data_IF_637827047109
#
_entry.id   IF_637827047109
#
_cell.length_a   1.000
_cell.length_b   1.000
_cell.length_c   1.000
_cell.angle_alpha   90.00
_cell.angle_beta   90.00
_cell.angle_gamma   90.00
#
_symmetry.space_group_name_H-M   'P 1'
#
loop_
_entity.id
_entity.type
_entity.pdbx_description
1 polymer ?
#
# COMPACT_ATOMS: atom_id res chain seq x y z
N UNK A 1 26.15 25.56 8.10
CA UNK A 1 26.16 24.84 9.51
C UNK A 1 24.53 23.79 9.78
N UNK A 2 24.35 22.69 9.62
CA UNK A 2 23.33 22.31 9.47
C UNK A 2 23.22 21.41 11.15
N UNK A 3 22.58 21.85 11.91
CA UNK A 3 21.93 21.05 13.14
C UNK A 3 20.77 20.38 13.04
N UNK A 4 21.15 18.56 13.21
CA UNK A 4 19.98 17.65 13.12
C UNK A 4 18.95 18.06 14.04
N UNK A 5 17.83 18.25 14.18
CA UNK A 5 16.81 17.82 15.34
C UNK A 5 15.46 17.01 15.08
N UNK A 6 15.10 16.07 15.50
CA UNK A 6 14.27 15.25 15.35
C UNK A 6 12.19 15.99 15.03
N UNK A 7 11.67 15.70 14.15
CA UNK A 7 10.44 16.29 13.66
C UNK A 7 10.18 17.21 13.21
N UNK A 8 9.63 17.03 11.94
CA UNK A 8 9.03 18.33 11.35
C UNK A 8 10.20 18.80 10.02
N UNK A 9 9.78 18.88 8.69
CA UNK A 9 10.42 19.05 7.54
C UNK A 9 10.21 20.61 8.01
N UNK A 10 11.18 21.11 8.60
CA UNK A 10 11.09 22.91 8.88
C UNK A 10 11.46 22.90 7.46
N UNK A 11 10.76 24.39 6.98
CA UNK A 11 10.78 24.86 5.08
C UNK A 11 12.01 25.34 5.66
N UNK A 12 12.66 25.08 4.16
CA UNK A 12 14.00 25.88 3.71
C UNK A 12 13.34 27.18 3.56
N UNK A 13 13.46 28.16 4.57
CA UNK A 13 13.14 29.76 4.01
C UNK A 13 14.07 29.75 2.90
N UNK A 14 13.16 29.96 1.19
CA UNK A 14 13.37 30.10 0.65
C UNK A 14 13.57 29.33 -0.99
N UNK A 15 12.68 28.12 -0.71
CA UNK A 15 12.11 27.08 -1.46
C UNK A 15 11.74 27.78 -2.49
N UNK A 16 12.13 27.71 -3.89
CA UNK A 16 10.83 28.05 -5.03
C UNK A 16 10.39 26.79 -4.83
N UNK A 17 8.88 26.56 -4.60
CA UNK A 17 7.91 25.23 -4.29
C UNK A 17 7.56 25.37 -5.71
N UNK A 18 8.15 25.55 -7.00
CA UNK A 18 7.93 25.22 -8.31
C UNK A 18 8.28 23.58 -8.60
N UNK A 19 6.78 22.80 -9.30
CA UNK A 19 6.99 22.04 -9.70
C UNK A 19 6.38 21.51 -11.27
N UNK A 20 6.81 21.23 -11.82
CA UNK A 20 5.79 21.00 -13.07
C UNK A 20 5.39 19.45 -12.75
N UNK A 21 3.99 19.54 -12.72
CA UNK A 21 3.37 18.39 -12.61
C UNK A 21 2.90 17.47 -13.84
N UNK A 22 2.28 16.41 -13.87
CA UNK A 22 1.45 16.06 -14.86
C UNK A 22 0.17 16.01 -14.99
N UNK A 23 -0.64 15.83 -16.25
CA UNK A 23 -2.04 15.95 -16.56
C UNK A 23 -2.83 15.02 -15.81
N UNK A 24 -2.25 14.00 -15.48
CA UNK A 24 -2.94 12.58 -14.65
C UNK A 24 -4.09 13.12 -13.41
N UNK A 25 -5.23 12.73 -14.12
CA UNK A 25 -6.50 12.46 -13.46
C UNK A 25 -6.56 11.77 -12.21
N UNK A 26 -5.74 11.77 -11.57
CA UNK A 26 -5.56 11.30 -10.12
C UNK A 26 -5.72 12.28 -8.91
N UNK A 27 -7.24 12.55 -8.36
CA UNK A 27 -7.72 13.55 -7.48
C UNK A 27 -7.15 12.90 -6.11
N UNK A 28 -6.89 13.85 -5.01
CA UNK A 28 -6.17 14.00 -3.75
C UNK A 28 -7.44 15.11 -3.32
N UNK A 29 -7.43 14.76 -2.04
CA UNK A 29 -8.27 15.74 -1.02
C UNK A 29 -7.21 16.60 -0.23
N UNK A 30 -6.83 17.26 0.27
CA UNK A 30 -5.89 18.17 0.93
C UNK A 30 -6.62 18.19 2.39
N UNK A 31 -6.07 18.56 3.61
CA UNK A 31 -6.49 18.82 4.61
C UNK A 31 -7.14 20.12 4.93
N UNK A 32 -7.11 21.30 3.54
CA UNK A 32 -7.62 22.28 4.12
C UNK A 32 -9.05 21.84 3.37
N UNK A 33 -9.44 20.53 2.77
CA UNK A 33 -10.88 20.36 2.00
C UNK A 33 -11.11 20.56 0.84
N UNK A 34 -9.98 21.01 0.43
CA UNK A 34 -9.61 21.50 -1.41
C UNK A 34 -9.48 19.88 -2.48
N UNK A 35 -10.13 19.45 -3.45
CA UNK A 35 -9.79 18.42 -3.96
C UNK A 35 -8.63 19.09 -5.06
N UNK A 36 -7.17 18.31 -5.46
CA UNK A 36 -6.35 18.09 -6.04
C UNK A 36 -6.44 17.25 -7.19
N UNK A 37 -5.61 17.88 -8.36
CA UNK A 37 -5.69 17.03 -9.76
C UNK A 37 -5.15 15.46 -9.56
N UNK A 38 -4.17 15.96 -8.88
CA UNK A 38 -2.81 14.60 -8.34
C UNK A 38 -2.19 14.76 -7.21
N UNK A 39 -1.46 14.27 -6.82
CA UNK A 39 -0.32 14.26 -5.54
C UNK A 39 0.87 15.23 -5.98
N UNK A 40 0.98 15.30 -6.70
CA UNK A 40 2.20 16.20 -7.00
C UNK A 40 1.59 17.78 -6.95
N UNK A 41 0.52 17.83 -7.33
CA UNK A 41 -0.39 19.45 -6.95
C UNK A 41 -0.20 19.67 -6.16
N UNK A 42 -1.09 18.92 -5.17
CA UNK A 42 -1.09 18.74 -3.71
C UNK A 42 0.69 19.27 -2.97
N UNK A 43 0.77 18.58 -3.44
CA UNK A 43 2.70 18.56 -2.90
C UNK A 43 3.17 20.13 -2.68
N UNK A 44 3.13 20.64 -4.23
CA UNK A 44 3.26 21.54 -4.18
C UNK A 44 2.56 22.43 -3.21
N UNK A 45 1.65 22.72 -2.95
CA UNK A 45 0.51 23.53 -1.70
C UNK A 45 0.75 23.22 -0.53
N UNK A 46 1.62 22.18 -0.13
CA UNK A 46 1.87 21.18 1.15
C UNK A 46 3.22 22.65 1.10
N UNK A 47 4.18 22.44 0.39
CA UNK A 47 5.09 23.42 0.37
C UNK A 47 4.75 25.00 0.47
N UNK A 48 3.84 24.86 -0.42
CA UNK A 48 3.04 26.26 -0.07
C UNK A 48 3.02 27.51 0.95
N UNK A 49 2.11 26.37 1.30
CA UNK A 49 1.10 26.57 2.36
C UNK A 49 0.96 26.02 3.86
N UNK A 50 1.48 24.86 3.90
CA UNK A 50 1.91 24.10 4.65
C UNK A 50 0.60 23.28 5.26
N UNK A 51 -0.33 22.92 4.00
CA UNK A 51 -1.05 21.76 4.72
C UNK A 51 -0.43 20.74 4.24
N UNK A 52 -1.25 19.40 4.28
CA UNK A 52 -1.10 18.28 4.11
C UNK A 52 -2.09 17.36 3.54
N UNK A 53 -1.98 16.24 3.00
CA UNK A 53 -3.07 15.06 2.27
C UNK A 53 -3.91 14.66 3.52
N UNK A 54 -5.32 14.49 3.08
CA UNK A 54 -6.44 14.05 3.90
C UNK A 54 -6.63 13.06 3.69
N UNK A 55 -6.98 12.13 2.43
CA UNK A 55 -7.20 11.02 1.61
C UNK A 55 -7.01 10.93 0.56
N UNK A 56 -7.02 10.01 -0.44
CA UNK A 56 -7.12 9.86 -1.49
C UNK A 56 -8.12 10.01 -2.38
N UNK A 57 -8.66 10.47 -3.82
CA UNK A 57 -9.47 11.02 -4.25
C UNK A 57 -9.97 12.47 -4.39
N UNK A 58 -11.31 12.61 -4.25
CA UNK A 58 -11.95 14.16 -4.22
C UNK A 58 -12.66 14.48 -3.33
N UNK A 59 -12.32 15.78 -2.53
CA UNK A 59 -13.10 16.11 -1.20
C UNK A 59 -15.01 16.07 -1.82
N UNK A 60 -14.82 15.50 -0.49
CA UNK A 60 -16.83 15.19 -0.73
C UNK A 60 -17.69 15.83 0.11
N UNK A 61 -18.58 16.50 0.60
CA UNK A 61 -19.23 16.90 1.43
C UNK A 61 -19.79 15.36 1.95
N UNK A 62 -19.44 14.54 2.69
CA UNK A 62 -19.44 13.10 3.71
C UNK A 62 -20.67 12.93 3.77
N UNK A 63 -21.26 14.16 4.43
CA UNK A 63 -22.76 13.83 4.95
C UNK A 63 -23.48 12.47 4.03
N UNK A 64 -23.32 13.07 2.49
CA UNK A 64 -24.19 12.09 1.62
C UNK A 64 -23.51 10.83 1.30
N UNK A 65 -22.53 10.19 2.36
CA UNK A 65 -21.98 8.56 1.96
C UNK A 65 -22.74 7.35 3.00
N UNK A 66 -23.62 8.13 4.29
CA UNK A 66 -24.49 6.99 4.79
C UNK A 66 -25.83 6.87 3.58
N UNK A 67 -25.98 7.61 2.61
CA UNK A 67 -27.62 7.17 1.75
C UNK A 67 -27.29 6.34 0.90
N UNK A 68 -26.13 5.70 0.57
CA UNK A 68 -26.19 5.07 -0.96
C UNK A 68 -24.80 4.09 -0.67
N UNK A 69 -25.03 3.43 0.43
CA UNK A 69 -24.34 1.65 0.62
C UNK A 69 -24.96 0.85 -0.29
N UNK A 70 -24.68 0.16 -1.37
CA UNK A 70 -25.28 -0.76 -1.94
C UNK A 70 -25.60 -1.56 -0.87
N UNK A 71 -26.82 -2.55 -1.63
CA UNK A 71 -27.35 -3.52 -0.33
C UNK A 71 -26.51 -4.78 -1.34
N UNK A 72 -26.72 -4.97 -2.22
CA UNK A 72 -26.82 -6.11 -3.41
C UNK A 72 -25.16 -5.77 -4.31
N UNK A 73 -25.14 -6.88 -5.40
CA UNK A 73 -24.01 -5.92 -6.37
C UNK A 73 -23.48 -7.26 -7.44
N UNK A 74 -25.44 -7.89 -7.70
CA UNK A 74 -25.10 -9.21 -7.91
C UNK A 74 -25.22 -8.81 -9.66
N UNK A 75 -25.45 -7.44 -9.99
CA UNK A 75 -26.09 -6.69 -11.18
C UNK A 75 -24.93 -5.44 -11.81
N UNK A 76 -23.82 -5.54 -10.67
CA UNK A 76 -22.85 -4.69 -11.24
C UNK A 76 -21.66 -5.22 -12.28
N UNK A 77 -21.60 -3.94 -12.69
CA UNK A 77 -20.65 -4.17 -13.59
C UNK A 77 -18.89 -4.73 -13.39
N UNK A 78 -18.99 -5.89 -13.72
CA UNK A 78 -17.00 -5.99 -13.82
C UNK A 78 -15.87 -5.63 -14.26
N UNK A 79 -15.81 -4.39 -13.53
CA UNK A 79 -14.88 -3.32 -13.87
C UNK A 79 -13.48 -3.65 -13.93
N UNK A 80 -13.25 -5.12 -12.87
CA UNK A 80 -12.21 -6.14 -12.95
C UNK A 80 -11.53 -5.90 -11.03
N UNK A 81 -9.86 -6.27 -11.04
CA UNK A 81 -10.02 -5.95 -9.92
C UNK A 81 -9.48 -4.52 -9.42
N UNK A 82 -9.70 -3.60 -8.86
CA UNK A 82 -9.75 -2.37 -8.35
C UNK A 82 -8.79 -2.20 -6.53
N UNK A 83 -8.04 -1.13 -7.03
CA UNK A 83 -7.18 -0.90 -5.72
C UNK A 83 -7.68 0.13 -4.80
N UNK A 84 -8.54 0.29 -3.49
CA UNK A 84 -9.14 0.71 -2.94
C UNK A 84 -7.71 1.95 -2.17
N UNK A 85 -8.24 3.20 -1.59
CA UNK A 85 -7.48 3.63 -0.99
C UNK A 85 -6.96 3.46 0.42
N UNK A 86 -7.70 2.23 0.95
CA UNK A 86 -7.23 1.45 2.31
C UNK A 86 -6.15 0.46 1.95
N UNK A 87 -5.78 0.62 0.90
CA UNK A 87 -4.68 -0.60 0.53
C UNK A 87 -4.89 -1.99 -0.23
N UNK A 88 -6.60 -2.26 0.11
CA UNK A 88 -7.06 -3.31 -0.47
C UNK A 88 -7.05 -3.39 -1.87
N UNK A 89 -7.21 -4.34 -2.12
CA UNK A 89 -7.88 -5.27 -3.39
C UNK A 89 -9.26 -5.64 -3.79
N UNK A 90 -10.27 -5.42 -4.22
CA UNK A 90 -11.38 -5.37 -4.38
C UNK A 90 -11.67 -6.37 -5.92
N UNK A 91 -12.43 -6.91 -5.94
CA UNK A 91 -12.80 -7.64 -7.42
C UNK A 91 -13.59 -6.58 -8.57
N UNK A 92 -14.19 -5.66 -7.83
CA UNK A 92 -15.11 -5.06 -8.67
C UNK A 92 -15.30 -3.40 -8.02
N UNK A 93 -15.57 -2.18 -8.37
CA UNK A 93 -16.05 -1.08 -7.35
C UNK A 93 -17.00 -1.25 -6.61
N UNK A 94 -18.19 -2.62 -6.81
CA UNK A 94 -19.63 -2.67 -6.07
C UNK A 94 -19.14 -2.88 -4.58
N UNK A 95 -18.55 -4.10 -4.74
CA UNK A 95 -17.73 -4.98 -3.75
C UNK A 95 -16.81 -3.86 -2.70
N UNK A 96 -16.07 -3.15 -3.32
CA UNK A 96 -15.43 -2.39 -2.27
C UNK A 96 -16.34 -1.69 -1.60
N UNK A 97 -17.26 -0.81 -2.67
CA UNK A 97 -18.82 0.09 -1.22
C UNK A 97 -19.17 -0.79 -0.89
N UNK A 98 -19.86 -1.80 -0.75
CA UNK A 98 -20.24 -2.96 0.04
C UNK A 98 -19.57 -3.40 1.37
N UNK A 99 -18.43 -3.60 0.89
CA UNK A 99 -17.68 -3.52 2.18
C UNK A 99 -17.30 -3.18 3.09
N UNK A 100 -16.89 -1.31 2.82
CA UNK A 100 -15.85 -0.55 2.90
C UNK A 100 -17.19 1.15 3.48
N UNK A 101 -18.27 0.06 3.67
CA UNK A 101 -19.74 1.41 3.84
C UNK A 101 -19.35 2.03 4.51
N UNK A 102 -19.25 3.65 4.81
CA UNK A 102 -19.11 4.32 5.45
C UNK A 102 -18.00 4.76 6.17
N UNK A 103 -16.60 4.33 5.62
CA UNK A 103 -15.15 4.03 6.15
C UNK A 103 -14.68 5.18 5.02
N UNK A 104 -15.30 5.70 3.74
CA UNK A 104 -14.94 6.55 2.97
C UNK A 104 -13.80 6.28 2.03
N UNK A 105 -13.73 4.73 1.56
CA UNK A 105 -13.00 4.25 1.15
C UNK A 105 -13.00 4.36 -0.92
N UNK A 106 -12.10 4.86 -1.19
CA UNK A 106 -12.49 5.33 -2.89
C UNK A 106 -11.14 4.42 -3.89
N UNK A 107 -12.05 4.67 -5.01
CA UNK A 107 -10.68 3.72 -5.72
C UNK A 107 -9.66 4.56 -6.04
N UNK A 108 -8.73 3.76 -6.08
CA UNK A 108 -6.95 4.92 -6.87
C UNK A 108 -6.26 4.13 -7.57
N UNK A 109 -5.37 4.96 -7.64
CA UNK A 109 -4.64 4.03 -8.61
C UNK A 109 -3.82 2.26 -7.63
N UNK A 110 -3.64 1.61 -9.29
CA UNK A 110 -3.80 -0.22 -9.22
C UNK A 110 -2.44 -0.41 -8.61
N UNK A 111 -1.41 0.86 -8.82
CA UNK A 111 0.41 0.88 -8.13
C UNK A 111 -0.06 0.99 -6.47
N UNK A 112 -1.03 1.31 -6.06
CA UNK A 112 -0.83 1.59 -4.73
C UNK A 112 -1.62 0.48 -3.91
N UNK A 113 -1.84 -0.92 -4.15
CA UNK A 113 -2.11 -2.13 -3.53
C UNK A 113 -1.01 -3.02 -4.08
N UNK A 114 -0.27 -3.95 -3.63
CA UNK A 114 0.88 -4.90 -4.03
C UNK A 114 0.43 -5.56 -5.20
N UNK A 115 -0.98 -6.51 -5.00
CA UNK A 115 -1.05 -7.67 -6.37
C UNK A 115 -1.73 -7.05 -7.65
N UNK A 116 -1.35 -5.46 -7.51
CA UNK A 116 -2.57 -4.85 -8.61
C UNK A 116 -1.32 -3.44 -9.43
N UNK A 117 -0.09 -3.81 -8.74
CA UNK A 117 0.97 -2.72 -9.14
C UNK A 117 1.69 -3.51 -10.53
N UNK A 118 1.23 -4.47 -11.17
CA UNK A 118 1.78 -5.13 -12.11
C UNK A 118 0.64 -5.24 -13.33
N UNK A 119 -0.70 -5.05 -12.88
CA UNK A 119 -2.04 -5.29 -13.67
C UNK A 119 -1.86 -5.04 -15.20
N UNK A 120 -0.73 -3.57 -15.41
CA UNK A 120 -0.86 -3.18 -16.90
C UNK A 120 0.66 -3.08 -17.07
N UNK A 121 1.05 -4.10 -17.43
CA UNK A 121 2.26 -4.42 -18.11
C UNK A 121 2.15 -4.77 -19.59
N UNK A 122 2.38 -3.93 -20.85
CA UNK A 122 2.82 -4.18 -21.86
C UNK A 122 3.91 -4.99 -21.96
N UNK A 123 3.27 -6.11 -21.74
CA UNK A 123 5.24 -7.52 -21.42
C UNK A 123 5.87 -6.91 -22.92
N UNK A 124 6.80 -6.42 -22.64
CA UNK A 124 7.91 -7.46 -23.61
C UNK A 124 8.64 -8.86 -23.77
N UNK A 125 8.42 -9.40 -25.44
CA UNK A 125 8.58 -10.39 -25.38
C UNK A 125 9.76 -11.39 -25.34
N UNK A 126 10.02 -11.19 -24.11
CA UNK A 126 11.10 -12.13 -23.14
C UNK A 126 10.72 -13.26 -23.01
N UNK A 127 11.38 -14.52 -23.53
CA UNK A 127 11.07 -15.85 -23.49
C UNK A 127 11.70 -16.53 -22.23
N UNK A 128 11.32 -16.13 -20.71
CA UNK A 128 12.04 -16.59 -19.78
C UNK A 128 10.80 -17.27 -18.73
N UNK A 129 10.46 -18.40 -19.01
CA UNK A 129 9.58 -18.77 -18.60
C UNK A 129 9.17 -18.96 -17.04
N UNK A 130 8.26 -19.10 -16.32
CA UNK A 130 8.45 -18.73 -14.99
C UNK A 130 6.67 -19.68 -14.61
N UNK A 131 7.44 -20.50 -13.38
CA UNK A 131 6.26 -21.26 -13.07
C UNK A 131 5.33 -20.62 -12.04
N UNK A 132 3.94 -20.56 -11.66
CA UNK A 132 3.36 -20.40 -10.76
C UNK A 132 3.37 -20.44 -9.50
N UNK A 133 3.17 -19.98 -7.96
CA UNK A 133 2.77 -20.49 -7.13
C UNK A 133 1.12 -21.49 -7.42
N UNK A 134 0.74 -21.17 -8.49
CA UNK A 134 -0.83 -21.93 -9.09
C UNK A 134 -0.48 -23.19 -9.36
N UNK A 135 0.78 -23.41 -9.77
CA UNK A 135 1.41 -24.78 -10.45
C UNK A 135 1.16 -24.55 -12.10
N UNK A 136 0.77 -23.45 -12.19
CA UNK A 136 0.91 -23.17 -14.33
C UNK A 136 2.48 -22.56 -15.04
N UNK A 137 2.70 -22.70 -15.57
CA UNK A 137 3.93 -22.12 -16.71
C UNK A 137 3.27 -21.25 -17.40
N UNK A 138 4.17 -19.63 -17.27
CA UNK A 138 4.08 -18.33 -18.00
C UNK A 138 5.24 -18.39 -18.59
N UNK A 139 5.01 -17.69 -20.08
CA UNK A 139 5.73 -17.33 -20.57
C UNK A 139 7.16 -16.93 -20.09
N UNK A 140 6.71 -15.45 -19.30
CA UNK A 140 7.85 -14.98 -18.32
C UNK A 140 6.92 -14.39 -17.20
N UNK A 141 7.26 -13.90 -16.27
CA UNK A 141 7.07 -13.41 -15.03
C UNK A 141 5.98 -11.82 -15.60
N UNK A 142 6.40 -11.29 -16.41
CA UNK A 142 5.16 -9.95 -16.53
C UNK A 142 4.58 -10.48 -16.90
N UNK A 143 4.05 -11.79 -17.76
CA UNK A 143 2.66 -11.94 -18.15
C UNK A 143 1.94 -12.80 -17.13
N UNK A 144 3.32 -13.80 -15.98
CA UNK A 144 2.50 -14.64 -14.81
C UNK A 144 1.92 -13.56 -13.93
N UNK A 145 2.13 -12.10 -14.10
CA UNK A 145 1.88 -11.16 -12.85
C UNK A 145 0.65 -10.66 -13.72
N UNK A 146 0.82 -10.05 -15.25
CA UNK A 146 -0.32 -9.62 -15.58
C UNK A 146 -1.80 -10.40 -15.76
N UNK A 147 -1.39 -11.49 -15.90
CA UNK A 147 -2.37 -12.99 -16.18
C UNK A 147 -3.08 -12.81 -14.61
N UNK A 148 -2.57 -12.54 -13.41
CA UNK A 148 -2.58 -12.81 -12.10
C UNK A 148 -2.85 -11.54 -11.22
N UNK A 149 -3.65 -10.32 -11.96
CA UNK A 149 -3.66 -9.18 -11.39
C UNK A 149 -4.53 -9.14 -10.27
N UNK A 150 -4.49 -8.60 -8.91
CA UNK A 150 -5.20 -8.58 -8.14
C UNK A 150 -5.26 -9.53 -7.32
N UNK A 151 -4.59 -10.98 -7.94
CA UNK A 151 -4.32 -12.17 -6.79
C UNK A 151 -3.07 -12.63 -6.66
N UNK A 152 -2.89 -13.25 -5.11
CA UNK A 152 -1.37 -13.68 -4.75
C UNK A 152 -0.75 -14.87 -5.58
N UNK A 153 -0.12 -14.28 -6.62
CA UNK A 153 0.39 -15.62 -7.31
C UNK A 153 1.79 -15.43 -7.33
N UNK A 154 3.14 -15.75 -7.15
CA UNK A 154 4.61 -16.06 -6.97
C UNK A 154 5.36 -16.62 -7.85
N UNK A 155 6.43 -16.33 -7.62
CA UNK A 155 7.57 -17.42 -8.70
C UNK A 155 7.66 -18.42 -7.63
N UNK A 156 7.67 -19.28 -8.03
CA UNK A 156 8.67 -20.47 -7.28
C UNK A 156 8.95 -21.47 -8.31
N UNK A 157 9.78 -22.60 -7.81
CA UNK A 157 11.21 -23.10 -8.80
C UNK A 157 10.13 -23.88 -9.70
N UNK A 158 10.79 -24.05 -10.84
CA UNK A 158 9.89 -24.89 -12.06
C UNK A 158 9.71 -26.11 -11.70
N UNK A 159 10.50 -26.59 -11.01
CA UNK A 159 10.14 -28.25 -10.73
C UNK A 159 9.24 -28.58 -10.24
N UNK A 160 8.55 -27.40 -9.51
CA UNK A 160 6.61 -27.69 -8.82
C UNK A 160 6.10 -27.95 -10.28
N UNK A 161 6.33 -26.99 -11.08
CA UNK A 161 4.99 -27.06 -12.04
C UNK A 161 5.31 -28.23 -13.30
N UNK A 162 6.53 -28.59 -13.08
CA UNK A 162 6.57 -30.01 -13.99
C UNK A 162 6.43 -31.32 -13.38
N UNK A 163 6.15 -31.26 -12.00
CA UNK A 163 5.86 -32.64 -11.22
C UNK A 163 4.32 -32.56 -11.64
N UNK A 164 3.80 -31.76 -11.98
CA UNK A 164 2.08 -31.73 -11.78
C UNK A 164 1.74 -32.10 -13.23
N UNK A 165 2.62 -31.53 -14.36
CA UNK A 165 1.99 -31.73 -15.76
C UNK A 165 2.14 -33.01 -16.11
N UNK A 166 3.05 -34.34 -15.80
CA UNK A 166 3.80 -35.66 -15.72
C UNK A 166 3.56 -36.56 -15.24
N UNK A 167 1.63 -36.92 -15.47
CA UNK A 167 2.09 -38.78 -14.95
C UNK A 167 1.67 -39.82 -16.10
N UNK A 168 2.16 -38.76 -17.44
CA UNK A 168 2.59 -39.75 -18.39
C UNK A 168 3.47 -39.70 -19.19
N UNK A 169 4.82 -40.25 -18.81
CA UNK A 169 5.70 -40.42 -19.72
C UNK A 169 7.06 -39.85 -19.85
N UNK A 170 7.79 -41.08 -19.11
CA UNK A 170 9.44 -40.71 -19.45
C UNK A 170 10.38 -39.43 -19.29
N UNK A 171 10.60 -38.71 -17.97
CA UNK A 171 11.51 -38.61 -17.51
C UNK A 171 12.16 -38.76 -15.90
N UNK A 172 13.02 -39.91 -15.46
CA UNK A 172 12.78 -39.62 -14.10
C UNK A 172 14.11 -39.13 -13.57
N UNK A 173 14.69 -37.97 -13.91
CA UNK A 173 15.85 -37.42 -13.86
C UNK A 173 15.80 -35.93 -13.00
N UNK A 174 14.71 -35.50 -12.96
CA UNK A 174 14.31 -34.23 -12.19
C UNK A 174 14.01 -34.02 -10.87
N UNK A 175 15.18 -33.60 -9.97
CA UNK A 175 14.59 -33.56 -8.57
C UNK A 175 13.62 -32.33 -8.17
N UNK A 176 12.69 -32.67 -7.43
CA UNK A 176 11.91 -31.84 -6.97
C UNK A 176 11.83 -31.48 -5.52
N UNK A 177 13.13 -32.05 -4.69
CA UNK A 177 13.31 -31.44 -3.96
C UNK A 177 15.39 -32.12 -3.45
N UNK A 178 16.13 -30.94 -2.68
CA UNK A 178 17.40 -30.94 -2.53
C UNK A 178 17.66 -31.09 -1.01
N UNK A 179 16.85 -31.25 -0.16
CA UNK A 179 17.02 -30.96 1.07
C UNK A 179 17.88 -31.98 1.98
N UNK A 180 18.37 -33.34 1.28
CA UNK A 180 19.15 -34.58 1.92
C UNK A 180 20.33 -34.03 1.17
N UNK A 181 20.59 -33.13 0.26
CA UNK A 181 22.29 -33.22 -0.20
C UNK A 181 22.92 -32.12 0.72
N UNK A 182 24.62 -32.64 0.69
CA UNK A 182 25.26 -31.62 1.43
C UNK A 182 25.68 -30.58 0.65
N UNK A 183 25.72 -29.19 1.57
CA UNK A 183 25.88 -28.32 1.00
C UNK A 183 27.20 -27.97 0.29
N UNK A 184 27.11 -28.02 -0.89
CA UNK A 184 28.44 -28.00 -1.95
C UNK A 184 28.28 -27.19 -3.05
N UNK A 185 28.57 -25.71 -2.55
CA UNK A 185 28.46 -24.43 -3.37
C UNK A 185 29.49 -24.34 -5.17
N UNK A 186 28.25 -24.86 -5.88
CA UNK A 186 28.31 -24.85 -7.38
C UNK A 186 28.02 -23.36 -7.84
N UNK A 187 29.30 -23.22 -8.97
CA UNK A 187 29.17 -21.79 -10.14
C UNK A 187 28.45 -22.64 -10.67
N UNK A 188 27.66 -21.57 -11.59
CA UNK A 188 27.08 -21.93 -12.96
C UNK A 188 27.85 -21.01 -13.81
N UNK A 189 26.96 -21.19 -15.43
CA UNK A 189 27.85 -20.44 -15.91
C UNK A 189 27.05 -19.22 -15.94
N UNK A 190 26.10 -19.14 -15.42
CA UNK A 190 25.22 -17.66 -15.69
C UNK A 190 25.82 -17.09 -14.47
N UNK A 191 26.92 -17.13 -13.69
CA UNK A 191 27.59 -16.47 -12.97
C UNK A 191 27.13 -16.65 -11.25
N UNK A 192 26.07 -17.07 -11.04
CA UNK A 192 25.19 -17.81 -9.90
C UNK A 192 26.00 -18.15 -8.86
N UNK A 193 25.62 -18.92 -7.42
CA UNK A 193 26.40 -19.60 -6.79
C UNK A 193 25.18 -20.59 -6.68
N UNK A 194 24.53 -21.85 -6.68
CA UNK A 194 24.43 -22.52 -6.34
C UNK A 194 24.62 -23.82 -4.65
N UNK A 195 23.56 -23.99 -4.26
CA UNK A 195 23.49 -24.64 -3.00
C UNK A 195 24.56 -26.33 -3.26
N UNK A 196 24.17 -26.71 -4.27
CA UNK A 196 24.68 -27.84 -4.92
C UNK A 196 24.29 -27.74 -5.98
N UNK A 197 24.86 -29.38 -7.04
CA UNK A 197 24.41 -29.49 -8.03
C UNK A 197 23.08 -29.97 -8.42
N UNK A 198 22.42 -30.33 -7.04
CA UNK A 198 21.14 -31.06 -7.46
C UNK A 198 19.98 -29.65 -7.54
N UNK A 199 20.52 -28.63 -6.98
CA UNK A 199 19.80 -26.98 -7.77
C UNK A 199 20.02 -26.40 -8.67
N UNK A 200 21.52 -26.72 -9.11
CA UNK A 200 21.83 -26.47 -10.49
C UNK A 200 20.51 -27.14 -11.73
N UNK A 201 20.56 -28.42 -11.59
CA UNK A 201 20.06 -29.52 -12.03
C UNK A 201 18.39 -29.04 -11.66
N UNK A 202 17.93 -28.73 -11.08
CA UNK A 202 16.64 -28.23 -10.47
C UNK A 202 15.95 -27.28 -11.20
N UNK A 203 16.83 -26.37 -11.93
CA UNK A 203 17.19 -25.00 -12.20
C UNK A 203 16.90 -25.59 -13.67
N UNK A 204 17.66 -26.07 -14.12
CA UNK A 204 17.83 -26.85 -15.77
C UNK A 204 16.47 -27.69 -16.49
N UNK A 205 15.71 -27.72 -15.05
CA UNK A 205 14.67 -28.73 -15.66
C UNK A 205 13.35 -28.35 -16.65
N UNK A 206 13.24 -28.78 -17.51
CA UNK A 206 12.88 -28.27 -18.57
C UNK A 206 13.07 -27.23 -19.66
N UNK A 207 14.16 -26.62 -18.98
CA UNK A 207 14.71 -25.65 -20.23
C UNK A 207 15.37 -26.79 -21.74
N UNK A 208 15.38 -26.28 -22.83
CA UNK A 208 15.84 -26.73 -23.78
C UNK A 208 17.81 -26.78 -23.58
N UNK A 209 18.25 -27.68 -23.88
CA UNK A 209 19.81 -28.15 -23.49
C UNK A 209 20.34 -26.60 -24.09
N UNK A 210 20.24 -26.01 -25.05
CA UNK A 210 20.68 -24.90 -25.24
C UNK A 210 20.82 -23.49 -24.68
N UNK A 211 19.91 -23.75 -23.26
CA UNK A 211 19.77 -22.97 -22.38
C UNK A 211 20.06 -23.14 -20.32
N UNK A 212 20.54 -24.20 -20.80
CA UNK A 212 21.01 -24.81 -19.55
C UNK A 212 22.17 -24.14 -19.04
N UNK A 213 22.25 -23.92 -17.61
CA UNK A 213 23.23 -23.13 -16.97
C UNK A 213 23.97 -24.33 -16.71
N UNK A 214 25.25 -24.69 -16.96
CA UNK A 214 26.13 -25.86 -16.92
C UNK A 214 27.11 -25.36 -15.45
N UNK A 215 27.76 -26.19 -14.80
CA UNK A 215 28.40 -26.05 -13.90
C UNK A 215 30.18 -25.81 -14.53
N UNK A 216 30.30 -24.72 -13.79
CA UNK A 216 31.69 -23.82 -14.21
C UNK A 216 32.56 -24.20 -12.88
N UNK A 217 34.32 -23.77 -13.13
CA UNK A 217 34.74 -23.51 -11.97
C UNK A 217 34.40 -22.50 -10.79
N UNK A 218 34.55 -22.66 -10.01
CA UNK A 218 34.07 -21.92 -8.53
C UNK A 218 35.04 -20.27 -8.79
N UNK A 219 35.91 -20.66 -9.78
CA UNK A 219 37.02 -19.44 -9.40
C UNK A 219 36.07 -18.21 -10.40
N UNK A 220 35.48 -18.45 -11.39
CA UNK A 220 34.58 -17.55 -12.06
C UNK A 220 33.64 -17.04 -11.33
N UNK A 221 33.14 -17.31 -10.32
CA UNK A 221 31.86 -16.90 -9.27
C UNK A 221 32.73 -15.94 -8.09
N UNK A 222 33.96 -16.66 -8.23
CA UNK A 222 34.86 -16.00 -6.74
C UNK A 222 34.93 -14.42 -6.12
N UNK A 223 34.68 -14.03 -7.44
CA UNK A 223 35.07 -12.46 -7.06
C UNK A 223 33.36 -11.68 -6.45
N UNK A 224 32.42 -12.52 -6.67
CA UNK A 224 31.38 -12.31 -6.47
C UNK A 224 30.76 -12.44 -5.34
N UNK A 225 31.43 -13.93 -4.62
CA UNK A 225 31.50 -14.66 -3.67
C UNK A 225 31.88 -13.99 -2.29
N UNK A 226 33.28 -12.84 -2.81
CA UNK A 226 33.89 -11.92 -1.73
C UNK A 226 33.17 -11.03 -1.41
N UNK A 227 32.28 -10.35 -2.64
CA UNK A 227 31.56 -9.44 -2.79
C UNK A 227 30.01 -8.89 -1.98
N UNK A 228 29.47 -10.15 -1.57
CA UNK A 228 28.22 -10.69 -1.22
C UNK A 228 28.36 -11.42 -0.16
N UNK A 229 29.43 -12.30 0.31
CA UNK A 229 29.93 -12.40 1.57
C UNK A 229 30.21 -11.42 2.88
N UNK A 230 30.61 -9.62 2.01
CA UNK A 230 30.72 -8.83 3.02
C UNK A 230 29.54 -8.22 3.64
N UNK A 231 28.54 -8.52 3.20
CA UNK A 231 26.89 -7.76 3.35
C UNK A 231 26.68 -8.86 5.29
N UNK A 232 27.41 -8.00 6.17
CA UNK A 232 26.57 -8.25 6.89
C UNK A 232 24.98 -7.90 7.92
N UNK A 233 24.27 -8.86 8.10
CA UNK A 233 22.77 -8.71 8.56
C UNK A 233 22.50 -8.55 10.11
N UNK A 234 22.01 -7.76 10.71
CA UNK A 234 21.80 -7.90 12.23
C UNK A 234 21.03 -9.19 12.37
N UNK A 235 21.27 -9.52 13.63
CA UNK A 235 20.69 -10.84 13.56
C UNK A 235 19.34 -10.35 14.57
N UNK A 236 19.09 -9.16 14.92
CA UNK A 236 17.34 -9.13 15.28
C UNK A 236 16.96 -7.88 14.02
N UNK A 237 15.73 -7.75 13.81
CA UNK A 237 14.66 -7.95 13.88
C UNK A 237 14.16 -9.29 13.05
N UNK A 238 13.26 -10.14 13.61
CA UNK A 238 12.51 -11.15 12.72
C UNK A 238 10.93 -11.08 11.82
N UNK A 239 11.51 -10.36 10.95
CA UNK A 239 10.52 -10.29 10.01
C UNK A 239 10.65 -11.05 8.40
N UNK A 240 10.54 -12.27 8.48
CA UNK A 240 11.01 -13.34 7.97
C UNK A 240 10.32 -13.52 6.30
N UNK A 241 11.03 -13.83 5.16
CA UNK A 241 10.06 -12.90 3.90
C UNK A 241 10.41 -14.66 3.22
N UNK A 242 9.49 -14.71 2.16
CA UNK A 242 9.94 -15.77 1.08
C UNK A 242 10.78 -15.70 -0.13
N UNK A 243 11.46 -16.46 -0.43
CA UNK A 243 12.11 -16.53 -1.83
C UNK A 243 11.45 -17.02 -2.78
N UNK A 244 11.86 -16.67 -4.04
CA UNK A 244 11.24 -17.43 -5.08
C UNK A 244 11.98 -18.94 -5.55
N UNK A 245 13.26 -19.02 -4.58
CA UNK A 245 13.33 -20.89 -4.06
C UNK A 245 12.50 -21.14 -3.17
N UNK A 246 11.78 -20.81 -2.66
CA UNK A 246 10.66 -21.42 -1.90
C UNK A 246 11.67 -21.87 -0.36
N UNK A 247 12.46 -20.79 0.15
CA UNK A 247 12.78 -20.91 1.28
C UNK A 247 12.74 -19.63 1.84
N UNK A 248 12.63 -19.85 3.22
CA UNK A 248 12.42 -18.55 3.91
C UNK A 248 13.72 -17.98 4.67
N UNK A 249 13.97 -17.28 4.79
CA UNK A 249 14.36 -15.80 5.06
C UNK A 249 14.41 -15.42 6.22
N UNK A 250 15.54 -15.29 6.94
CA UNK A 250 14.88 -14.50 8.49
C UNK A 250 14.52 -12.73 8.12
N UNK A 251 15.39 -12.13 7.21
CA UNK A 251 14.68 -10.73 7.19
C UNK A 251 14.90 -10.28 5.66
N UNK A 252 14.91 -9.43 5.27
CA UNK A 252 14.61 -8.44 3.92
C UNK A 252 16.01 -8.58 3.04
N UNK A 253 16.92 -8.38 4.82
CA UNK A 253 18.89 -8.31 4.36
C UNK A 253 19.12 -9.61 4.06
N UNK A 254 18.84 -10.66 4.70
CA UNK A 254 19.23 -12.15 4.61
C UNK A 254 18.69 -12.52 3.20
N UNK A 255 17.70 -12.02 2.69
CA UNK A 255 17.08 -12.64 1.30
C UNK A 255 17.98 -12.05 0.21
N UNK A 256 18.40 -9.88 0.74
CA UNK A 256 19.22 -9.55 -0.79
C UNK A 256 20.67 -10.20 -0.44
N UNK A 257 21.12 -10.66 0.70
CA UNK A 257 22.43 -11.58 0.39
C UNK A 257 22.40 -12.76 -0.53
N UNK A 258 21.28 -13.45 -0.34
CA UNK A 258 20.86 -14.77 -1.22
C UNK A 258 20.39 -14.32 -2.37
N UNK A 259 19.86 -12.88 -2.81
CA UNK A 259 19.67 -12.63 -3.95
C UNK A 259 21.40 -11.99 -4.90
N UNK A 260 21.81 -11.48 -4.11
CA UNK A 260 23.31 -11.20 -4.58
C UNK A 260 24.02 -12.28 -4.87
N UNK A 261 23.75 -13.59 -4.21
CA UNK A 261 24.61 -14.48 -4.43
C UNK A 261 24.26 -15.63 -5.49
N UNK A 262 22.67 -15.89 -5.51
CA UNK A 262 21.91 -16.57 -6.07
C UNK A 262 21.06 -16.14 -7.08
N UNK A 263 20.74 -14.95 -7.34
CA UNK A 263 19.83 -14.39 -7.90
C UNK A 263 18.32 -14.77 -7.75
N UNK A 264 18.06 -15.05 -6.28
CA UNK A 264 16.79 -15.49 -5.73
C UNK A 264 15.77 -14.30 -5.65
N UNK A 265 14.75 -14.01 -6.30
CA UNK A 265 13.62 -12.78 -5.83
C UNK A 265 12.95 -12.72 -4.35
N UNK A 266 12.67 -11.76 -4.36
CA UNK A 266 11.28 -11.78 -3.12
C UNK A 266 10.00 -12.21 -3.68
N UNK A 267 9.48 -13.58 -3.43
CA UNK A 267 8.51 -14.17 -3.94
C UNK A 267 7.06 -13.40 -3.23
N UNK A 268 7.15 -13.65 -1.79
CA UNK A 268 6.28 -12.65 -0.75
C UNK A 268 6.33 -12.70 1.10
N UNK A 269 5.54 -11.68 1.25
CA UNK A 269 6.09 -11.19 3.06
C UNK A 269 5.91 -12.37 3.90
N UNK A 270 6.15 -12.73 5.10
CA UNK A 270 6.17 -13.77 5.42
C UNK A 270 6.99 -15.21 5.41
N UNK A 271 6.94 -16.22 6.20
CA UNK A 271 7.56 -17.28 5.82
C UNK A 271 6.82 -17.96 4.32
N UNK A 272 7.45 -18.86 4.27
CA UNK A 272 7.35 -19.85 2.99
C UNK A 272 6.54 -20.83 3.47
N UNK A 273 4.99 -20.92 2.49
CA UNK A 273 4.10 -21.99 2.79
C UNK A 273 4.79 -23.40 2.08
N UNK A 274 4.18 -24.42 2.30
CA UNK A 274 4.55 -25.55 1.35
C UNK A 274 3.51 -25.45 0.31
N UNK A 275 3.86 -26.03 -0.91
CA UNK A 275 3.12 -26.04 -2.00
C UNK A 275 2.26 -26.87 -2.50
N UNK A 276 2.90 -28.30 -1.51
CA UNK A 276 2.02 -29.31 -2.16
C UNK A 276 1.12 -29.82 -0.62
N UNK A 277 0.78 -28.80 -0.02
CA UNK A 277 0.33 -29.15 1.32
C UNK A 277 -1.48 -29.17 1.08
N UNK A 278 -2.21 -29.74 1.34
CA UNK A 278 -3.89 -29.82 0.73
C UNK A 278 -4.47 -28.39 1.90
N UNK A 279 -5.26 -27.39 0.60
CA UNK A 279 -5.73 -26.33 0.72
C UNK A 279 -7.02 -26.67 1.51
N UNK A 280 -6.74 -26.86 3.11
CA UNK A 280 -8.22 -26.58 4.47
C UNK A 280 -8.86 -25.45 4.60
N UNK A 281 -9.37 -25.42 3.48
CA UNK A 281 -9.98 -23.71 3.76
C UNK A 281 -11.69 -24.14 4.40
N UNK A 282 -11.49 -22.51 5.44
CA UNK A 282 -12.91 -22.52 6.41
C UNK A 282 -14.04 -22.19 5.67
N UNK A 283 -15.27 -23.23 5.61
CA UNK A 283 -16.26 -23.06 5.13
C UNK A 283 -17.75 -21.96 5.71
N UNK A 284 -17.28 -21.58 7.27
CA UNK A 284 -17.46 -20.50 8.00
C UNK A 284 -16.45 -20.03 9.15
N UNK A 285 -16.89 -18.65 9.11
CA UNK A 285 -15.63 -18.33 9.87
C UNK A 285 -16.80 -16.80 11.02
N UNK A 286 -16.58 -17.16 12.11
CA UNK A 286 -17.51 -16.29 13.34
C UNK A 286 -17.14 -14.67 12.88
N UNK A 287 -18.36 -14.29 12.88
CA UNK A 287 -18.90 -12.81 12.10
C UNK A 287 -18.45 -11.52 13.72
N UNK A 288 -18.38 -12.41 14.86
CA UNK A 288 -18.10 -11.82 16.08
C UNK A 288 -16.44 -11.44 15.96
N UNK A 289 -15.91 -12.14 15.93
CA UNK A 289 -14.30 -12.15 15.97
C UNK A 289 -13.99 -11.20 15.06
N UNK A 290 -13.26 -9.67 15.26
CA UNK A 290 -12.77 -8.65 14.86
C UNK A 290 -11.23 -8.49 15.86
N UNK A 291 -10.33 -9.22 14.27
CA UNK A 291 -8.78 -9.49 15.04
C UNK A 291 -8.19 -9.25 13.87
N UNK A 292 -8.02 -8.12 12.93
CA UNK A 292 -7.54 -7.33 11.79
C UNK A 292 -6.20 -8.06 11.71
N UNK A 293 -6.10 -8.96 10.64
CA UNK A 293 -5.36 -9.43 10.05
C UNK A 293 -4.28 -9.02 8.76
N UNK A 294 -2.99 -8.77 8.72
CA UNK A 294 -2.54 -8.16 7.40
C UNK A 294 -1.59 -9.70 6.59
N UNK A 295 -2.51 -9.88 5.10
CA UNK A 295 -1.85 -11.24 4.21
C UNK A 295 -0.80 -10.18 3.86
N UNK A 296 0.15 -11.51 3.27
CA UNK A 296 1.61 -11.39 2.30
C UNK A 296 1.22 -10.64 1.25
N UNK A 297 -0.10 -10.64 0.40
CA UNK A 297 -0.36 -10.01 -0.52
C UNK A 297 -1.04 -8.40 -0.29
N UNK A 298 -1.09 -8.21 1.09
CA UNK A 298 -0.71 -6.50 1.13
C UNK A 298 -2.22 -6.59 1.59
N UNK A 299 -3.29 -7.36 1.63
CA UNK A 299 -4.72 -6.91 2.01
C UNK A 299 -4.58 -6.84 3.48
N UNK A 300 -5.20 -6.52 3.88
CA UNK A 300 -6.19 -6.52 5.34
C UNK A 300 -7.62 -7.62 5.52
N UNK A 301 -7.60 -8.14 6.58
CA UNK A 301 -8.91 -9.40 6.49
C UNK A 301 -9.19 -8.73 8.33
N UNK A 302 -10.68 -9.32 8.23
CA UNK A 302 -10.92 -9.10 9.42
C UNK A 302 -10.62 -9.87 10.58
N UNK A 303 -10.32 -10.85 10.19
CA UNK A 303 -9.82 -12.16 11.44
C UNK A 303 -9.19 -13.08 10.03
N UNK A 304 -8.04 -14.10 11.21
CA UNK A 304 -6.96 -14.83 10.62
C UNK A 304 -8.22 -16.19 9.62
N UNK A 305 -9.26 -16.32 10.09
CA UNK A 305 -10.26 -17.41 9.35
C UNK A 305 -10.56 -16.76 7.91
N UNK A 306 -10.63 -15.58 8.46
CA UNK A 306 -11.33 -14.91 7.18
C UNK A 306 -10.43 -14.06 5.60
N UNK A 307 -9.07 -14.19 6.27
CA UNK A 307 -7.66 -14.39 5.57
C UNK A 307 -7.88 -15.85 4.66
N UNK A 308 -7.44 -17.12 5.55
CA UNK A 308 -7.72 -18.42 4.27
C UNK A 308 -9.14 -18.51 3.80
N UNK A 309 -10.40 -18.30 4.09
CA UNK A 309 -11.44 -18.07 3.89
C UNK A 309 -11.33 -17.58 2.17
N UNK A 310 -10.78 -16.48 2.23
CA UNK A 310 -11.57 -15.48 0.89
C UNK A 310 -9.41 -15.80 -0.22
N UNK A 311 -9.11 -16.13 0.77
CA UNK A 311 -7.73 -16.92 -0.02
C UNK A 311 -7.31 -17.84 -0.44
N UNK A 312 -8.50 -18.55 0.06
CA UNK A 312 -8.08 -20.08 -0.66
C UNK A 312 -7.87 -20.45 -1.81
N UNK A 313 -6.88 -21.32 -1.85
CA UNK A 313 -5.72 -22.05 -2.91
C UNK A 313 -4.86 -20.48 -3.32
N UNK A 314 -4.85 -19.27 -3.32
CA UNK A 314 -3.90 -18.64 -3.28
C UNK A 314 -2.30 -18.32 -2.17
N UNK A 315 -2.63 -19.42 -1.39
CA UNK A 315 -0.90 -19.56 -0.60
C UNK A 315 -0.74 -18.15 0.17
N UNK A 316 -1.82 -17.39 0.59
CA UNK A 316 -1.67 -15.71 1.30
C UNK A 316 -1.54 -16.20 2.49
N UNK A 317 -0.26 -15.27 2.92
CA UNK A 317 0.05 -16.51 4.61
C UNK A 317 0.08 -15.09 5.34
N UNK A 318 -0.35 -14.53 6.97
CA UNK A 318 0.00 -14.03 8.01
C UNK A 318 0.56 -12.85 8.03
N UNK A 319 1.17 -12.28 7.80
CA UNK A 319 2.26 -11.05 8.12
C UNK A 319 2.04 -9.93 9.07
N UNK A 320 3.32 -9.56 9.61
CA UNK A 320 3.17 -8.27 10.70
C UNK A 320 2.25 -7.38 10.28
N UNK A 321 1.59 -6.81 11.23
CA UNK A 321 0.66 -5.75 10.67
C UNK A 321 1.33 -4.41 10.40
N UNK A 322 2.48 -3.79 10.19
CA UNK A 322 3.30 -2.93 9.38
C UNK A 322 3.05 -2.92 7.98
N UNK A 323 2.77 -4.17 7.52
CA UNK A 323 2.86 -4.43 5.95
C UNK A 323 1.36 -3.99 5.27
N UNK A 324 0.52 -3.50 5.69
CA UNK A 324 -0.69 -2.97 5.54
C UNK A 324 -1.13 -1.93 5.39
N UNK A 325 -1.84 -0.89 4.96
CA UNK A 325 -1.74 0.40 5.16
C UNK A 325 -2.48 0.72 6.52
N UNK A 326 -3.93 -0.26 6.78
CA UNK A 326 -4.70 0.27 8.20
C UNK A 326 -4.26 -0.34 9.16
N UNK A 327 -3.60 -1.19 9.30
CA UNK A 327 -3.15 -2.25 10.19
C UNK A 327 -1.62 -1.73 10.97
N UNK A 328 -1.16 -0.69 9.86
CA UNK A 328 0.36 -0.48 10.18
C UNK A 328 0.48 0.51 11.76
N UNK A 329 -0.39 1.24 12.10
CA UNK A 329 -0.23 1.85 13.52
C UNK A 329 -1.50 1.16 14.57
N UNK A 330 -1.90 -0.26 14.58
CA UNK A 330 -2.21 -0.48 15.42
C UNK A 330 -1.41 -1.01 16.70
N UNK A 331 -0.31 -1.34 16.52
CA UNK A 331 0.79 -1.62 17.94
C UNK A 331 1.63 -0.23 17.94
N UNK A 332 1.31 0.98 17.52
CA UNK A 332 2.17 2.00 17.42
C UNK A 332 1.44 2.79 18.79
N UNK A 333 3.09 3.47 19.38
CA UNK A 333 2.93 3.93 20.57
C UNK A 333 3.02 5.20 20.50
N UNK A 334 1.48 6.03 20.92
CA UNK A 334 1.43 7.38 20.21
C UNK A 334 1.87 8.08 21.46
N UNK A 335 2.18 9.75 21.53
CA UNK A 335 2.62 10.35 22.11
C UNK A 335 1.76 11.41 22.57
N UNK A 336 1.81 12.07 23.79
CA UNK A 336 1.05 12.87 24.57
C UNK A 336 0.68 14.08 24.28
N UNK A 337 1.36 14.57 22.98
CA UNK A 337 0.80 15.82 22.27
C UNK A 337 -0.76 15.91 21.89
N UNK A 338 -1.51 16.57 22.12
CA UNK A 338 -3.00 17.40 21.90
C UNK A 338 -3.17 18.17 20.53
N UNK A 339 -2.73 17.46 19.14
CA UNK A 339 -2.74 17.67 17.76
C UNK A 339 -4.53 17.65 17.55
N UNK A 340 -5.33 17.52 18.38
CA UNK A 340 -6.54 17.14 17.84
C UNK A 340 -6.88 17.35 16.32
N UNK A 341 -7.94 15.97 15.80
CA UNK A 341 -8.05 15.86 14.40
C UNK A 341 -9.48 14.94 14.72
N UNK A 342 -10.50 15.58 13.60
CA UNK A 342 -11.71 14.99 13.16
C UNK A 342 -11.51 13.55 12.37
N UNK A 343 -11.95 12.49 12.82
CA UNK A 343 -11.79 11.20 11.69
C UNK A 343 -13.31 11.14 10.85
N UNK A 344 -12.86 10.86 9.75
CA UNK A 344 -14.05 10.33 8.41
C UNK A 344 -15.34 9.67 9.51
N UNK A 345 -15.42 9.13 10.82
CA UNK A 345 -15.96 8.56 10.93
C UNK A 345 -16.83 9.81 12.12
N UNK A 346 -16.31 10.62 11.82
CA UNK A 346 -17.30 12.00 12.63
C UNK A 346 -16.74 11.88 14.25
N UNK A 347 -15.63 11.34 14.37
CA UNK A 347 -15.75 11.32 16.10
C UNK A 347 -13.94 11.95 16.43
N UNK A 348 -14.09 12.89 17.64
CA UNK A 348 -12.94 13.37 18.02
C UNK A 348 -11.50 12.36 18.32
N UNK A 349 -10.05 12.68 17.63
CA UNK A 349 -9.46 11.86 18.46
C UNK A 349 -8.30 12.83 18.75
N UNK A 350 -7.35 12.25 20.06
CA UNK A 350 -6.16 13.38 20.41
C UNK A 350 -5.31 14.15 19.62
N UNK A 351 -4.49 12.68 18.67
CA UNK A 351 -3.94 12.95 17.67
C UNK A 351 -4.14 11.50 16.77
N UNK A 352 -3.69 12.42 15.68
CA UNK A 352 -3.59 11.18 14.34
C UNK A 352 -2.81 9.89 14.59
N UNK A 353 -2.32 9.59 15.36
CA UNK A 353 -2.21 8.54 15.63
C UNK A 353 -2.90 7.48 16.18
N UNK A 354 -3.47 8.06 17.39
CA UNK A 354 -4.29 7.81 18.22
C UNK A 354 -5.48 7.35 17.41
N UNK A 355 -5.72 8.11 16.39
CA UNK A 355 -6.94 7.84 15.04
C UNK A 355 -6.73 6.98 14.58
N UNK A 356 -5.60 6.06 13.87
CA UNK A 356 -4.92 5.21 13.39
C UNK A 356 -4.92 4.08 13.94
N UNK A 357 -4.47 4.58 15.35
CA UNK A 357 -4.52 2.92 16.04
C UNK A 357 -5.77 2.41 16.58
N UNK A 358 -6.49 2.82 17.35
CA UNK A 358 -8.10 2.83 17.67
C UNK A 358 -8.92 2.55 16.33
N UNK A 359 -8.55 2.64 15.18
CA UNK A 359 -9.28 2.38 13.78
C UNK A 359 -8.58 1.14 13.50
N UNK A 360 -7.68 0.13 13.76
CA UNK A 360 -7.04 -0.59 13.62
C UNK A 360 -8.04 -1.39 12.52
N UNK A 361 -7.28 -1.80 11.23
CA UNK A 361 -7.87 -2.19 9.84
C UNK A 361 -8.85 -1.66 9.36
N UNK A 362 -9.44 -0.45 9.50
CA UNK A 362 -10.30 0.12 9.40
C UNK A 362 -10.13 1.25 8.68
N UNK A 363 -10.85 1.84 7.54
CA UNK A 363 -9.69 3.12 6.79
C UNK A 363 -10.44 4.40 7.59
N UNK A 364 -9.95 5.18 7.85
CA UNK A 364 -10.30 6.31 8.94
C UNK A 364 -8.74 7.28 8.24
N UNK A 365 -9.50 8.37 8.25
CA UNK A 365 -8.59 9.34 7.47
C UNK A 365 -9.33 10.83 8.09
N UNK A 366 -8.09 11.77 8.52
CA UNK A 366 -8.40 13.42 8.93
C UNK A 366 -9.54 13.84 7.83
N UNK A 367 -10.46 14.26 8.40
CA UNK A 367 -11.69 15.33 7.63
C UNK A 367 -11.39 16.65 8.34
N UNK A 368 -12.08 17.73 7.83
CA UNK A 368 -12.15 19.03 8.06
C UNK A 368 -12.56 19.13 9.63
N UNK A 369 -12.41 19.77 10.38
CA UNK A 369 -12.50 19.64 11.83
C UNK A 369 -14.13 20.58 12.12
N UNK A 370 -14.87 21.31 10.97
CA UNK A 370 -16.07 21.86 11.09
C UNK A 370 -16.83 20.59 10.64
N UNK A 371 -16.44 19.24 10.34
CA UNK A 371 -17.79 18.08 10.29
C UNK A 371 -18.34 17.59 11.70
N UNK A 372 -17.00 17.40 12.37
CA UNK A 372 -17.35 17.00 13.97
C UNK A 372 -18.28 18.04 14.33
N UNK A 373 -17.57 19.33 14.23
CA UNK A 373 -17.84 20.46 15.15
C UNK A 373 -19.67 21.05 14.76
N UNK A 374 -20.12 20.04 13.55
CA UNK A 374 -21.75 20.16 13.31
C UNK A 374 -22.87 19.24 13.93
N UNK A 375 -22.36 18.49 14.48
CA UNK A 375 -22.83 17.92 15.59
C UNK A 375 -22.98 18.63 16.90
N UNK A 376 -22.00 19.34 17.28
CA UNK A 376 -21.98 20.08 18.66
C UNK A 376 -22.81 21.29 18.70
N UNK A 377 -24.63 21.20 19.21
CA UNK A 377 -24.97 22.51 19.37
C UNK A 377 -24.43 22.74 20.75
N UNK A 378 -23.66 24.38 20.15
CA UNK A 378 -22.61 25.09 21.10
C UNK A 378 -24.04 26.23 21.40
N UNK A 379 -24.02 26.20 23.09
CA UNK A 379 -24.80 27.15 23.64
C UNK A 379 -24.33 28.59 23.16
N UNK A 380 -25.28 28.83 22.53
CA UNK A 380 -25.33 30.68 22.10
C UNK A 380 -24.11 30.71 21.14
N UNK A 381 -23.34 31.72 21.05
CA UNK A 381 -22.27 32.30 20.02
C UNK A 381 -20.78 31.37 20.28
N UNK A 382 -20.30 30.62 21.25
CA UNK A 382 -19.59 29.89 21.37
C UNK A 382 -19.01 28.91 19.92
N UNK A 383 -17.87 29.09 19.64
CA UNK A 383 -17.34 27.80 18.98
C UNK A 383 -16.25 27.66 18.68
N UNK A 384 -15.70 26.71 18.46
CA UNK A 384 -13.97 26.47 18.75
C UNK A 384 -13.70 26.45 17.24
N UNK A 385 -12.93 27.79 17.22
CA UNK A 385 -12.44 28.43 15.73
C UNK A 385 -10.57 27.59 15.55
N UNK A 386 -10.43 26.98 14.69
CA UNK A 386 -8.35 27.42 14.51
C UNK A 386 -8.34 28.52 14.57
N UNK A 387 -6.93 28.57 15.26
CA UNK A 387 -5.61 29.72 15.34
C UNK A 387 -5.33 29.49 14.22
N UNK A 388 -4.98 29.07 12.78
CA UNK A 388 -4.80 29.05 11.88
C UNK A 388 -5.04 30.78 11.30
N UNK A 389 -4.28 31.41 11.08
CA UNK A 389 -4.80 32.94 10.25
C UNK A 389 -4.78 32.32 8.85
N UNK A 390 -5.66 32.41 8.26
CA UNK A 390 -6.56 32.66 6.63
C UNK A 390 -6.95 33.56 6.58
N UNK A 391 -6.80 35.12 6.25
CA UNK A 391 -7.82 36.29 6.64
C UNK A 391 -8.61 36.16 5.70
N UNK A 392 -10.05 36.73 5.74
CA UNK A 392 -10.83 37.00 5.00
C UNK A 392 -11.40 38.38 5.15
N UNK A 393 -11.88 39.19 3.92
CA UNK A 393 -12.53 40.23 4.22
C UNK A 393 -14.16 40.84 4.02
N UNK A 394 -14.97 40.45 5.25
CA UNK A 394 -15.87 40.85 5.27
C UNK A 394 -16.92 41.74 4.62
N UNK A 395 -17.98 41.74 4.19
CA UNK A 395 -18.70 42.80 3.71
C UNK A 395 -19.15 44.38 4.02
N UNK A 396 -18.72 44.06 4.95
CA UNK A 396 -18.56 45.00 6.14
C UNK A 396 -17.07 45.72 6.18
N UNK A 397 -16.19 45.64 5.17
CA UNK A 397 -14.77 46.09 4.98
C UNK A 397 -13.73 45.66 6.27
N UNK A 398 -14.04 44.86 6.83
CA UNK A 398 -13.36 44.42 8.06
C UNK A 398 -12.78 42.85 8.19
N UNK A 399 -11.56 42.92 8.02
CA UNK A 399 -10.61 41.79 8.06
C UNK A 399 -10.77 40.89 9.11
N UNK A 400 -11.51 39.14 8.89
CA UNK A 400 -11.34 38.21 9.97
C UNK A 400 -10.10 37.45 9.70
N UNK A 401 -9.81 36.66 10.79
CA UNK A 401 -8.52 36.06 11.18
C UNK A 401 -9.18 34.98 10.49
N UNK A 402 -10.22 34.35 10.47
CA UNK A 402 -10.45 33.22 9.36
C UNK A 402 -12.12 33.59 9.53
N UNK A 403 -12.77 32.72 8.25
CA UNK A 403 -13.97 32.27 8.54
C UNK A 403 -14.61 31.92 9.87
N UNK A 404 -13.96 31.08 10.57
CA UNK A 404 -14.55 30.96 11.65
C UNK A 404 -14.87 32.17 12.69
N UNK A 405 -13.90 33.01 12.75
CA UNK A 405 -14.05 33.81 13.58
C UNK A 405 -15.06 35.31 12.94
N UNK A 406 -15.40 35.05 11.34
CA UNK A 406 -16.48 36.15 10.71
C UNK A 406 -17.78 34.97 11.81
N UNK A 407 -18.14 34.34 11.23
CA UNK A 407 -19.31 33.65 11.70
C UNK A 407 -19.72 33.62 13.49
N UNK A 408 -18.66 33.51 13.95
CA UNK A 408 -18.56 33.97 15.79
C UNK A 408 -18.97 35.18 15.71
N UNK A 409 -18.47 36.55 15.08
CA UNK A 409 -18.80 37.78 15.16
C UNK A 409 -20.26 37.90 14.88
N UNK A 410 -20.54 37.21 13.67
CA UNK A 410 -21.74 37.51 12.89
C UNK A 410 -22.93 36.97 14.72
N UNK A 411 -22.47 36.10 14.70
CA UNK A 411 -23.53 35.38 15.73
C UNK A 411 -23.53 36.49 16.83
N UNK A 412 -22.47 36.82 17.23
CA UNK A 412 -22.24 37.84 18.81
C UNK A 412 -23.07 38.88 18.72
N UNK A 413 -22.90 39.52 17.46
CA UNK A 413 -23.46 40.83 16.89
C UNK A 413 -24.73 40.80 16.17
N UNK A 414 -25.06 39.52 16.03
CA UNK A 414 -26.19 39.64 15.39
C UNK A 414 -26.21 40.32 13.91
N UNK A 415 -25.16 40.33 13.06
CA UNK A 415 -24.87 40.56 12.13
C UNK A 415 -24.85 39.89 10.92
N UNK A 416 -24.99 40.10 9.77
CA UNK A 416 -24.83 38.91 8.39
C UNK A 416 -24.05 39.15 7.32
N UNK A 417 -22.93 39.33 8.25
CA UNK A 417 -21.46 39.85 7.27
C UNK A 417 -21.11 38.44 6.69
N UNK A 418 -21.46 38.86 5.53
CA UNK A 418 -21.19 38.16 4.23
C UNK A 418 -19.58 38.12 4.10
N UNK A 419 -18.69 37.19 3.19
CA UNK A 419 -17.43 37.17 2.96
C UNK A 419 -17.87 37.67 1.26
N UNK A 420 -16.45 38.73 1.15
CA UNK A 420 -16.18 39.39 0.19
C UNK A 420 -15.19 38.87 -0.59
N UNK A 421 -14.13 38.63 -0.14
CA UNK A 421 -12.90 37.65 -0.68
C UNK A 421 -12.22 37.23 0.40
N UNK A 422 -11.25 36.35 -0.41
CA UNK A 422 -9.67 35.82 0.65
C UNK A 422 -8.84 37.02 0.97
N UNK A 423 -8.36 37.03 2.36
CA UNK A 423 -7.40 37.82 2.42
C UNK A 423 -7.56 38.98 3.16
N UNK A 424 -6.94 40.12 3.64
CA UNK A 424 -7.36 41.17 4.52
C UNK A 424 -8.22 42.31 2.87
N UNK A 425 -8.60 43.25 4.04
CA UNK A 425 -9.42 44.21 3.29
C UNK A 425 -8.37 44.79 3.03
N UNK A 426 -8.65 45.69 1.36
CA UNK A 426 -7.76 46.61 1.02
C UNK A 426 -6.40 46.42 0.12
N UNK A 427 -6.24 44.81 0.10
CA UNK A 427 -4.95 44.18 -0.72
C UNK A 427 -5.70 43.56 -2.28
N UNK A 428 -5.45 44.06 -3.30
CA UNK A 428 -6.10 43.37 -4.60
C UNK A 428 -5.71 41.47 -4.29
N UNK A 429 -6.34 40.84 -4.22
CA UNK A 429 -6.09 39.79 -4.18
C UNK A 429 -5.53 39.17 -6.14
N UNK A 430 -4.61 38.58 -5.86
CA UNK A 430 -4.51 37.85 -7.17
C UNK A 430 -5.21 36.35 -7.09
N UNK A 431 -6.00 36.64 -7.14
CA UNK A 431 -7.17 34.87 -7.54
C UNK A 431 -6.29 34.05 -7.69
N UNK A 432 -5.96 32.95 -6.68
CA UNK A 432 -5.69 31.57 -6.94
C UNK A 432 -5.77 31.13 -7.96
N UNK A 433 -5.05 31.03 -8.96
CA UNK A 433 -5.15 30.41 -10.32
C UNK A 433 -5.68 29.01 -9.98
N UNK A 434 -7.27 28.55 -10.57
CA UNK A 434 -7.86 27.49 -10.65
C UNK A 434 -7.12 26.84 -11.60
N UNK A 435 -6.34 25.65 -10.88
CA UNK A 435 -5.77 25.22 -11.91
C UNK A 435 -6.54 23.83 -12.15
N UNK A 436 -8.09 23.85 -12.00
CA UNK A 436 -9.16 23.29 -13.08
C UNK A 436 -9.09 22.99 -13.74
N UNK A 437 -8.66 23.93 -14.65
CA UNK A 437 -8.26 24.14 -16.16
C UNK A 437 -6.96 24.24 -16.83
#
# INVERSE_FOLDING_TARGET
GITVTSNGCQRAQGAKCEHRCGKELEPVCGTDGRTYLNRCMLQVEICRIGIGLSHLGSCNNISAHRENCPVACDQAPMDGPICGSDGNVYPNTCQMKLLTCGQGVVRTSKKHCQTTRHCRESCWRVSKPTCGSDGNIYSNSCRMKAKNCGKHVFEVPMAFCMSQERHQGAAAACPTSCQNERERLTCGSDGNIYRSECELKMLNCGLISKRAVKKVDIEKCRNKLIKCSKHSCPDNPVDPVCGSDAKTYNSMCHLQAATCMKGIQLAHMGKCVPLLAPDNCPEECDADEVSPTCGSDGNVYRSLCELKKATCGQRVVDVPLHHCATTAACNQVCGTERNFVCGSDNKFYRNECEMKRDNCGKHVFVVPMKRCLQGFQFKGCNRICPTIYDPICGTDNKTYSNDCFLQMENCRSRSLVGKQHHGICGEPVEEPKNYLY
#
